data_IF_600748937294
#
_entry.id   IF_600748937294
#
_cell.length_a   1.000
_cell.length_b   1.000
_cell.length_c   1.000
_cell.angle_alpha   90.00
_cell.angle_beta   90.00
_cell.angle_gamma   90.00
#
_symmetry.space_group_name_H-M   'P 1'
#
loop_
_entity.id
_entity.type
_entity.pdbx_description
1 polymer ?
#
# COMPACT_ATOMS: atom_id res chain seq x y z
N UNK A 1 13.44 -10.16 19.28
CA UNK A 1 12.56 -9.49 18.03
C UNK A 1 11.27 -8.83 19.21
N UNK A 2 10.44 -7.83 18.46
CA UNK A 2 9.05 -7.51 19.14
C UNK A 2 8.32 -8.49 19.11
N UNK A 3 7.66 -8.86 19.80
CA UNK A 3 5.87 -9.69 19.97
C UNK A 3 5.24 -8.68 19.00
N UNK A 4 4.68 -9.68 18.02
CA UNK A 4 3.73 -8.73 17.18
C UNK A 4 2.08 -9.54 17.54
N UNK A 5 1.27 -9.13 18.34
CA UNK A 5 -0.26 -8.85 18.52
C UNK A 5 -0.55 -9.28 17.29
N UNK A 6 -1.45 -10.13 16.63
CA UNK A 6 -1.99 -9.91 15.65
C UNK A 6 -3.69 -10.83 15.80
N UNK A 7 -4.73 -9.72 15.64
CA UNK A 7 -5.76 -10.34 15.10
C UNK A 7 -6.66 -10.19 13.90
N UNK A 8 -7.77 -10.78 13.87
CA UNK A 8 -8.00 -11.05 12.39
C UNK A 8 -9.39 -11.18 12.06
N UNK A 9 -10.46 -10.57 11.64
CA UNK A 9 -12.17 -10.84 11.42
C UNK A 9 -11.87 -10.80 9.75
N UNK A 10 -13.16 -11.53 9.64
CA UNK A 10 -13.77 -11.06 7.81
C UNK A 10 -15.14 -10.82 7.98
N UNK A 11 -15.67 -9.25 7.33
CA UNK A 11 -16.61 -8.80 7.37
C UNK A 11 -17.40 -8.68 5.76
N UNK A 12 -18.61 -8.84 5.60
CA UNK A 12 -19.46 -8.85 4.62
C UNK A 12 -20.31 -7.67 3.87
N UNK A 13 -20.00 -6.62 4.87
CA UNK A 13 -20.11 -5.32 4.01
C UNK A 13 -19.50 -4.11 4.24
N UNK A 14 -19.48 -2.82 3.50
CA UNK A 14 -19.15 -1.50 3.84
C UNK A 14 -19.18 -1.33 5.28
N UNK A 15 -20.72 -1.00 5.66
CA UNK A 15 -20.86 -0.51 6.82
C UNK A 15 -19.93 -1.54 7.93
N UNK A 16 -19.89 -2.77 7.96
CA UNK A 16 -19.04 -3.38 8.88
C UNK A 16 -17.95 -3.10 8.94
N UNK A 17 -16.95 -3.37 7.75
CA UNK A 17 -15.97 -2.74 7.57
C UNK A 17 -15.57 -1.24 8.23
N UNK A 18 -16.10 -0.58 7.88
CA UNK A 18 -16.30 0.77 8.10
C UNK A 18 -16.35 0.78 10.42
N UNK A 19 -17.51 0.38 10.51
CA UNK A 19 -17.83 0.27 12.14
C UNK A 19 -16.47 -0.26 12.77
N UNK A 20 -16.17 -1.22 12.34
CA UNK A 20 -14.77 -2.72 12.90
C UNK A 20 -13.78 -1.35 12.76
N UNK A 21 -13.57 -0.62 11.51
CA UNK A 21 -12.38 0.08 11.39
C UNK A 21 -12.23 1.15 13.24
N UNK A 22 -13.70 1.89 13.05
CA UNK A 22 -13.85 2.50 13.93
C UNK A 22 -13.95 2.24 15.05
N UNK A 23 -14.20 1.21 15.47
CA UNK A 23 -13.83 0.56 16.96
C UNK A 23 -12.54 0.24 17.43
N UNK A 24 -11.90 0.59 16.39
CA UNK A 24 -10.26 0.60 16.67
C UNK A 24 -9.69 1.73 16.85
N UNK A 25 -10.23 3.00 16.69
CA UNK A 25 -9.86 4.72 16.78
C UNK A 25 -9.76 5.11 18.34
N UNK A 26 -10.67 4.52 19.42
CA UNK A 26 -11.10 4.49 20.52
C UNK A 26 -9.79 5.33 21.50
N UNK A 27 -8.65 4.41 20.84
CA UNK A 27 -7.16 4.41 21.47
C UNK A 27 -6.82 5.65 21.75
N UNK A 28 -6.82 6.71 22.96
CA UNK A 28 -6.49 7.81 23.44
C UNK A 28 -4.71 8.24 22.60
N UNK A 29 -4.02 6.61 22.63
CA UNK A 29 -2.51 7.39 22.75
C UNK A 29 -1.89 7.41 21.32
N UNK A 30 -2.90 7.56 20.69
CA UNK A 30 -2.60 7.75 18.83
C UNK A 30 -3.43 9.11 18.60
N UNK A 31 -2.74 10.01 18.01
CA UNK A 31 -2.39 11.88 18.06
C UNK A 31 -2.63 12.00 16.50
N UNK A 32 -2.61 10.35 15.80
CA UNK A 32 -2.69 11.05 14.10
C UNK A 32 -2.72 9.50 14.03
N UNK A 33 -3.94 9.08 13.04
CA UNK A 33 -4.24 8.37 12.04
C UNK A 33 -3.73 8.60 10.41
N UNK A 34 -2.60 7.77 9.80
CA UNK A 34 -2.69 7.65 8.33
C UNK A 34 -3.27 6.70 7.79
N UNK A 35 -3.85 6.93 6.54
CA UNK A 35 -4.54 6.14 5.76
C UNK A 35 -4.00 6.01 4.41
N UNK A 36 -3.40 4.99 4.24
CA UNK A 36 -3.50 4.53 3.17
C UNK A 36 -4.10 4.29 2.30
N UNK A 37 -4.75 4.72 0.78
CA UNK A 37 -5.59 4.39 0.08
C UNK A 37 -5.67 5.14 -0.77
N UNK A 38 -6.68 4.55 -1.99
CA UNK A 38 -6.37 5.12 -3.54
C UNK A 38 -5.16 4.42 -4.07
N UNK A 39 -4.77 3.36 -4.02
CA UNK A 39 -3.66 3.47 -4.81
C UNK A 39 -3.84 2.20 -5.97
N UNK A 40 -2.79 3.28 -6.82
CA UNK A 40 -3.13 2.79 -8.14
C UNK A 40 -1.97 1.82 -9.09
N UNK A 41 -2.15 1.77 -10.15
CA UNK A 41 -1.04 1.37 -11.18
C UNK A 41 -0.73 2.11 -12.30
N UNK A 42 0.33 2.63 -12.71
CA UNK A 42 1.20 3.11 -13.50
C UNK A 42 0.42 2.47 -14.86
N UNK A 43 -0.27 2.94 -15.62
CA UNK A 43 -0.04 1.87 -17.33
C UNK A 43 0.26 2.67 -18.40
N UNK A 44 1.09 1.81 -19.23
CA UNK A 44 1.86 2.68 -20.68
C UNK A 44 0.41 3.15 -21.47
N UNK A 45 0.55 4.20 -21.87
CA UNK A 45 -0.55 4.75 -22.69
C UNK A 45 0.05 4.80 -24.29
N UNK A 46 -0.25 3.69 -24.99
CA UNK A 46 0.41 3.74 -26.34
C UNK A 46 0.05 5.39 -27.28
N UNK A 47 -1.27 5.61 -27.10
CA UNK A 47 -1.55 6.86 -27.15
C UNK A 47 -0.37 8.13 -27.06
N UNK A 48 -0.77 8.11 -25.74
CA UNK A 48 0.23 9.56 -25.30
C UNK A 48 1.70 9.18 -24.74
N UNK A 49 2.07 7.84 -25.33
CA UNK A 49 3.15 7.52 -25.24
C UNK A 49 4.00 7.55 -24.06
N UNK A 50 3.47 7.69 -22.79
CA UNK A 50 3.30 7.97 -21.50
C UNK A 50 2.89 7.03 -20.39
N UNK A 51 3.78 6.79 -19.53
CA UNK A 51 2.61 6.39 -18.11
C UNK A 51 1.51 7.15 -17.91
N UNK A 52 0.45 6.71 -17.32
CA UNK A 52 -0.85 7.41 -17.06
C UNK A 52 -1.27 6.33 -15.77
N UNK A 53 -1.84 6.95 -14.76
CA UNK A 53 -2.16 6.99 -13.74
C UNK A 53 -3.81 5.29 -13.96
N UNK A 54 -3.87 4.21 -13.83
CA UNK A 54 -4.78 3.42 -13.89
C UNK A 54 -5.88 3.29 -13.37
N UNK A 55 -6.27 4.64 -12.89
CA UNK A 55 -7.97 5.47 -12.29
C UNK A 55 -9.13 5.27 -13.30
N UNK A 56 -9.89 3.84 -13.21
CA UNK A 56 -10.71 3.42 -14.66
C UNK A 56 -11.61 4.34 -14.61
N UNK A 57 -12.12 5.53 -13.67
CA UNK A 57 -13.01 6.52 -14.20
C UNK A 57 -12.35 8.06 -14.83
N UNK A 58 -11.06 7.95 -14.44
CA UNK A 58 -10.07 9.38 -15.27
C UNK A 58 -9.83 8.66 -16.67
N UNK A 59 -10.15 7.63 -17.09
CA UNK A 59 -9.77 6.80 -18.16
C UNK A 59 -10.46 7.05 -19.66
N UNK A 60 -10.29 7.73 -20.59
CA UNK A 60 -10.63 7.98 -21.57
C UNK A 60 -10.67 7.07 -22.99
N UNK A 61 -9.26 6.29 -23.24
CA UNK A 61 -9.26 5.32 -24.23
C UNK A 61 -10.12 4.18 -23.85
N UNK A 62 -10.48 3.70 -24.37
CA UNK A 62 -11.19 2.78 -24.33
C UNK A 62 -10.55 1.43 -24.21
N UNK A 63 -9.35 0.94 -25.11
CA UNK A 63 -8.32 0.08 -24.52
C UNK A 63 -7.96 -0.11 -23.23
N UNK A 64 -7.29 0.75 -23.22
CA UNK A 64 -7.04 0.78 -21.85
C UNK A 64 -7.67 0.78 -20.74
N UNK A 65 -8.95 1.53 -20.94
CA UNK A 65 -10.06 1.40 -19.98
C UNK A 65 -10.61 -0.06 -19.35
N UNK A 66 -10.53 -0.77 -20.82
CA UNK A 66 -11.04 -2.01 -20.49
C UNK A 66 -9.68 -3.00 -19.86
N UNK A 67 -8.63 -2.59 -19.78
CA UNK A 67 -7.22 -2.98 -19.51
C UNK A 67 -7.20 -3.08 -17.93
N UNK A 68 -7.35 -1.53 -17.64
CA UNK A 68 -7.80 -1.14 -15.96
C UNK A 68 -8.88 -1.84 -15.84
N UNK A 69 -9.83 -1.78 -16.06
CA UNK A 69 -11.04 -2.48 -15.53
C UNK A 69 -11.18 -3.48 -15.30
N UNK A 70 -10.29 -4.77 -15.99
CA UNK A 70 -9.82 -6.40 -16.07
C UNK A 70 -9.06 -6.43 -14.49
N UNK A 71 -7.91 -5.11 -14.67
CA UNK A 71 -6.91 -5.64 -13.53
C UNK A 71 -7.29 -5.06 -12.32
N UNK A 72 -7.95 -4.35 -12.22
CA UNK A 72 -7.70 -3.00 -10.81
C UNK A 72 -9.53 -3.07 -10.50
N UNK A 73 -10.30 -2.30 -11.73
CA UNK A 73 -11.89 -2.57 -11.65
C UNK A 73 -11.81 -0.94 -10.43
N UNK A 74 -12.84 -0.95 -9.80
CA UNK A 74 -13.07 0.48 -9.18
C UNK A 74 -12.31 0.74 -8.04
N UNK A 75 -11.00 -0.41 -7.40
CA UNK A 75 -10.59 -0.37 -6.08
C UNK A 75 -9.79 1.17 -5.95
N UNK A 76 -9.07 1.70 -6.83
CA UNK A 76 -8.62 3.08 -6.97
C UNK A 76 -9.27 4.30 -6.02
N UNK A 77 -10.65 4.32 -7.06
CA UNK A 77 -11.53 5.60 -6.49
C UNK A 77 -12.34 5.24 -5.48
N UNK A 78 -12.77 3.92 -5.22
CA UNK A 78 -13.47 3.40 -4.20
C UNK A 78 -12.63 3.47 -2.98
N UNK A 79 -11.43 3.05 -2.84
CA UNK A 79 -10.95 3.40 -1.48
C UNK A 79 -10.23 4.26 -0.94
N UNK A 80 -10.15 4.83 -2.06
CA UNK A 80 -9.82 6.90 -1.72
C UNK A 80 -10.81 7.81 -0.99
N UNK A 81 -12.43 7.18 -1.59
CA UNK A 81 -13.44 7.92 -1.17
C UNK A 81 -13.75 6.78 0.06
N UNK A 82 -13.51 5.58 0.40
CA UNK A 82 -13.58 4.75 1.70
C UNK A 82 -12.63 5.73 2.62
N UNK A 83 -11.61 5.88 2.75
CA UNK A 83 -9.94 6.41 3.32
C UNK A 83 -10.95 7.45 3.54
N UNK A 84 -11.21 9.04 2.75
CA UNK A 84 -11.53 10.16 3.37
C UNK A 84 -12.63 10.15 4.05
N UNK A 85 -13.80 9.46 3.82
CA UNK A 85 -15.10 9.11 5.13
C UNK A 85 -14.52 8.93 6.20
N UNK A 86 -13.80 7.79 6.11
CA UNK A 86 -13.25 7.31 7.44
C UNK A 86 -12.15 8.37 8.14
N UNK A 87 -11.43 9.09 7.69
CA UNK A 87 -10.56 9.84 8.20
C UNK A 87 -11.81 11.45 8.52
N UNK A 88 -12.99 11.69 7.69
CA UNK A 88 -13.29 12.78 8.25
C UNK A 88 -14.40 12.11 9.82
N UNK A 89 -14.06 10.87 9.72
CA UNK A 89 -15.26 10.71 10.61
C UNK A 89 -13.74 10.91 12.22
N UNK A 90 -12.51 10.13 11.98
CA UNK A 90 -11.46 10.55 12.97
C UNK A 90 -11.28 11.69 13.44
N UNK A 91 -11.63 12.52 12.55
CA UNK A 91 -11.30 14.29 12.58
C UNK A 91 -12.44 14.98 13.37
N UNK A 92 -13.67 14.60 13.07
CA UNK A 92 -14.53 15.06 13.57
C UNK A 92 -15.35 14.25 15.13
N UNK A 93 -15.13 13.12 15.35
CA UNK A 93 -14.81 12.21 16.25
C UNK A 93 -13.98 12.66 17.46
N UNK A 94 -12.72 12.34 16.70
CA UNK A 94 -11.62 12.72 17.71
C UNK A 94 -10.38 14.03 17.81
N UNK A 95 -11.04 15.03 16.55
CA UNK A 95 -10.06 16.32 16.83
C UNK A 95 -9.03 16.09 16.40
N UNK A 96 -8.26 14.96 16.49
CA UNK A 96 -7.00 14.40 16.05
C UNK A 96 -6.20 14.44 14.25
N UNK A 97 -5.17 14.18 14.05
CA UNK A 97 -4.69 14.66 12.41
C UNK A 97 -4.76 13.39 11.90
N UNK A 98 -5.01 13.68 10.42
CA UNK A 98 -5.32 12.58 9.54
C UNK A 98 -4.11 13.26 8.20
N UNK A 99 -3.59 12.10 8.06
CA UNK A 99 -2.66 11.98 6.61
C UNK A 99 -3.12 10.52 5.70
N UNK A 100 -3.20 11.08 4.72
CA UNK A 100 -3.55 10.31 3.00
C UNK A 100 -2.47 9.91 3.17
N UNK A 101 -2.06 8.86 2.52
CA UNK A 101 -0.52 8.56 1.87
C UNK A 101 -0.90 7.52 0.55
N UNK A 102 -0.63 8.22 -0.66
CA UNK A 102 -1.26 7.46 -2.02
C UNK A 102 0.29 6.91 -2.09
N UNK A 103 0.16 5.23 -2.59
CA UNK A 103 1.03 4.29 -2.60
C UNK A 103 0.63 4.39 -4.64
N UNK A 104 1.90 4.40 -4.93
CA UNK A 104 1.79 4.27 -6.50
C UNK A 104 2.33 2.98 -6.84
N UNK A 105 2.02 1.96 -7.82
CA UNK A 105 2.79 0.77 -8.40
C UNK A 105 3.24 1.34 -9.69
N UNK A 106 4.45 1.99 -9.57
CA UNK A 106 5.69 1.96 -10.81
C UNK A 106 5.67 1.59 -11.75
N UNK A 107 5.99 -0.06 -11.73
CA UNK A 107 7.03 -1.00 -12.10
C UNK A 107 5.83 -1.72 -12.91
N UNK A 108 5.22 -2.23 -12.76
CA UNK A 108 4.27 -3.55 -13.14
C UNK A 108 3.75 -3.34 -14.76
N UNK A 109 3.67 -2.16 -15.10
CA UNK A 109 2.90 -2.16 -16.42
C UNK A 109 3.77 -1.35 -17.67
N UNK A 110 5.05 -1.06 -17.18
CA UNK A 110 5.91 -0.30 -17.67
C UNK A 110 6.64 -1.14 -18.96
N UNK A 111 6.64 -0.40 -20.29
CA UNK A 111 6.60 -1.23 -21.57
C UNK A 111 8.14 -1.43 -21.79
N UNK A 112 8.54 -2.59 -22.46
CA UNK A 112 10.10 -3.07 -22.84
C UNK A 112 10.23 -2.37 -23.78
N UNK A 113 9.93 -1.29 -24.43
CA UNK A 113 10.77 -0.71 -25.55
C UNK A 113 10.86 0.72 -24.54
N UNK A 114 12.62 0.25 -24.05
CA UNK A 114 13.15 1.28 -24.10
C UNK A 114 13.88 0.82 -22.43
N UNK A 115 14.29 2.09 -21.51
CA UNK A 115 14.64 1.79 -20.32
C UNK A 115 13.74 2.40 -19.52
N UNK A 116 13.04 1.29 -18.83
CA UNK A 116 11.79 1.69 -17.38
C UNK A 116 12.08 3.09 -16.74
N UNK A 117 13.25 2.94 -16.29
CA UNK A 117 13.56 4.58 -15.51
C UNK A 117 13.43 5.78 -15.99
N UNK A 118 13.47 6.17 -17.34
CA UNK A 118 13.04 6.94 -18.21
C UNK A 118 11.40 7.08 -18.32
N UNK A 119 11.32 6.14 -18.21
CA UNK A 119 8.86 6.02 -18.41
C UNK A 119 8.33 7.03 -16.62
N UNK A 120 9.37 6.28 -15.85
CA UNK A 120 8.90 6.39 -14.38
C UNK A 120 9.73 7.73 -14.41
N UNK A 121 10.59 7.93 -14.57
CA UNK A 121 11.02 9.58 -14.32
C UNK A 121 10.25 10.87 -14.87
N UNK A 122 9.97 10.32 -16.22
CA UNK A 122 8.87 11.34 -17.09
C UNK A 122 7.79 11.91 -16.14
N UNK A 123 7.15 10.42 -15.75
CA UNK A 123 5.91 10.22 -14.94
C UNK A 123 6.01 11.32 -14.21
N UNK A 124 6.74 10.89 -13.01
CA UNK A 124 6.95 11.88 -11.89
C UNK A 124 7.45 13.32 -12.01
N UNK A 125 8.37 13.30 -12.96
CA UNK A 125 8.46 15.04 -13.39
C UNK A 125 7.52 15.94 -13.94
N UNK A 126 6.12 14.86 -14.16
CA UNK A 126 4.81 15.82 -14.80
C UNK A 126 3.57 15.81 -13.52
N UNK A 127 3.88 14.79 -12.71
CA UNK A 127 2.88 14.52 -10.93
C UNK A 127 2.78 15.16 -10.47
N UNK A 128 2.42 16.85 -10.68
CA UNK A 128 2.72 17.59 -9.61
C UNK A 128 1.57 18.07 -8.93
N UNK A 129 0.41 17.07 -9.30
CA UNK A 129 -0.82 17.39 -9.11
C UNK A 129 -1.31 16.04 -8.90
N UNK A 130 -2.53 15.59 -8.16
CA UNK A 130 -3.30 14.51 -7.68
C UNK A 130 -4.00 14.19 -8.94
N UNK A 131 -4.68 12.76 -9.16
CA UNK A 131 -5.91 12.80 -10.00
C UNK A 131 -7.01 13.88 -9.93
N UNK A 132 -7.68 14.09 -10.88
CA UNK A 132 -8.55 14.71 -11.43
C UNK A 132 -9.71 14.35 -10.00
N UNK A 133 -10.09 13.20 -10.03
CA UNK A 133 -11.18 12.91 -9.27
C UNK A 133 -10.38 12.78 -7.84
N UNK A 134 -9.84 12.66 -7.68
CA UNK A 134 -8.54 12.52 -6.14
C UNK A 134 -8.97 13.90 -5.49
N UNK A 135 -8.43 14.90 -6.22
CA UNK A 135 -8.33 16.60 -5.64
C UNK A 135 -10.27 16.94 -6.01
N UNK A 136 -10.75 16.67 -6.68
CA UNK A 136 -12.48 16.72 -6.20
C UNK A 136 -13.20 16.41 -5.26
N UNK A 137 -12.35 14.93 -4.85
CA UNK A 137 -12.68 14.83 -3.64
C UNK A 137 -12.67 14.89 -2.20
N UNK A 138 -11.14 15.35 -2.45
CA UNK A 138 -10.56 16.17 -1.43
C UNK A 138 -11.43 17.77 -1.21
N UNK A 139 -11.42 18.43 -1.95
CA UNK A 139 -12.00 19.66 -2.41
C UNK A 139 -13.31 20.00 -1.57
N UNK A 140 -14.06 18.25 -2.22
CA UNK A 140 -15.72 17.86 -1.25
C UNK A 140 -15.73 17.51 0.00
N UNK A 141 -14.60 17.52 0.77
CA UNK A 141 -14.31 17.07 1.97
C UNK A 141 -14.58 17.97 2.96
N UNK A 142 -15.12 18.17 4.26
CA UNK A 142 -15.19 19.24 5.23
C UNK A 142 -13.94 19.17 6.38
N UNK A 143 -13.26 18.22 6.33
CA UNK A 143 -11.74 18.14 7.48
C UNK A 143 -10.34 17.79 6.06
N UNK A 144 -10.44 17.09 5.51
CA UNK A 144 -9.47 16.42 4.87
C UNK A 144 -8.76 18.14 3.36
N UNK A 145 -7.83 17.97 3.20
CA UNK A 145 -7.99 18.54 1.76
C UNK A 145 -6.23 18.40 1.37
N UNK A 146 -5.80 18.59 0.44
CA UNK A 146 -4.15 18.46 -0.42
C UNK A 146 -3.71 18.24 0.86
N UNK A 147 -3.51 19.31 1.55
CA UNK A 147 -2.25 19.22 2.82
C UNK A 147 -2.21 18.58 3.38
N UNK A 148 -3.61 17.37 3.71
CA UNK A 148 -3.30 15.78 4.48
C UNK A 148 -2.60 14.95 3.69
N UNK A 149 -2.07 15.09 2.15
CA UNK A 149 -1.44 14.09 1.81
C UNK A 149 0.23 14.18 2.37
N UNK A 150 0.78 12.61 2.52
CA UNK A 150 1.47 12.66 3.54
C UNK A 150 2.60 12.66 2.57
N UNK A 151 3.85 13.65 2.10
CA UNK A 151 5.12 13.03 1.46
C UNK A 151 5.79 12.18 1.55
N UNK A 152 6.31 11.54 0.65
CA UNK A 152 7.10 10.61 0.52
C UNK A 152 8.55 11.35 0.59
N UNK A 153 9.95 10.75 1.35
CA UNK A 153 11.40 11.10 1.14
C UNK A 153 11.62 11.43 -0.52
N UNK A 154 10.91 10.79 -0.96
CA UNK A 154 10.98 10.74 -2.63
C UNK A 154 10.06 11.71 -3.59
N UNK A 155 8.93 11.62 -3.11
CA UNK A 155 7.65 12.54 -3.98
C UNK A 155 6.97 13.60 -2.86
N UNK A 156 6.76 14.75 -3.03
CA UNK A 156 5.72 15.64 -2.12
C UNK A 156 3.93 14.72 -2.15
N UNK A 157 4.13 13.79 -3.11
CA UNK A 157 2.19 13.82 -3.29
C UNK A 157 2.54 12.15 -3.38
N UNK A 158 3.12 11.12 -2.84
CA UNK A 158 3.37 9.95 -3.13
C UNK A 158 4.39 8.99 -2.61
N UNK A 159 4.13 7.83 -2.62
CA UNK A 159 5.04 6.65 -1.85
C UNK A 159 5.50 6.08 -3.52
N UNK A 160 6.63 6.32 -4.00
CA UNK A 160 6.77 5.75 -5.25
C UNK A 160 7.10 3.67 -4.97
N UNK A 161 6.81 2.42 -5.60
CA UNK A 161 6.85 1.24 -4.94
C UNK A 161 8.17 1.13 -5.29
N UNK A 162 8.95 1.43 -6.53
CA UNK A 162 9.99 0.85 -6.93
C UNK A 162 11.18 1.79 -6.14
N UNK A 163 11.13 2.56 -5.89
CA UNK A 163 11.81 3.59 -4.62
C UNK A 163 11.99 2.94 -3.37
N UNK A 164 10.51 2.06 -2.71
CA UNK A 164 10.64 1.22 -1.64
C UNK A 164 11.65 0.38 -1.65
N UNK A 165 10.89 -0.60 -3.16
CA UNK A 165 11.92 -1.75 -3.46
C UNK A 165 13.14 -1.46 -3.61
N UNK A 166 13.65 -0.59 -3.81
CA UNK A 166 15.31 -0.26 -4.33
C UNK A 166 15.82 -0.31 -2.27
N UNK A 167 14.99 0.61 -1.47
CA UNK A 167 15.68 0.51 -0.08
C UNK A 167 15.42 -0.89 0.75
N UNK A 168 14.19 -1.61 0.40
CA UNK A 168 13.83 -2.62 1.04
C UNK A 168 15.21 -3.58 0.12
N UNK A 169 15.73 -3.89 -0.57
CA UNK A 169 16.79 -4.79 -1.17
C UNK A 169 18.25 -4.27 -0.69
N UNK A 170 18.22 -2.99 -0.54
CA UNK A 170 19.78 -2.57 0.33
C UNK A 170 19.08 -2.88 1.99
N UNK A 171 18.32 -2.57 2.86
CA UNK A 171 18.23 -3.03 3.99
C UNK A 171 18.10 -4.42 4.54
N UNK A 172 17.83 -5.87 3.46
CA UNK A 172 17.67 -7.18 3.66
C UNK A 172 19.14 -7.40 3.21
N UNK A 173 20.32 -7.31 2.97
CA UNK A 173 21.47 -7.29 2.70
C UNK A 173 22.29 -6.88 4.21
N UNK A 174 21.80 -5.68 5.09
CA UNK A 174 22.04 -5.32 5.98
C UNK A 174 21.46 -6.61 7.47
N UNK A 175 19.80 -6.70 7.03
CA UNK A 175 19.47 -7.79 7.86
C UNK A 175 19.88 -9.14 7.84
N UNK A 176 19.88 -9.43 6.57
CA UNK A 176 21.33 -10.71 6.82
C UNK A 176 22.50 -10.95 7.05
N UNK A 177 23.14 -10.03 7.24
CA UNK A 177 24.20 -10.05 7.98
C UNK A 177 24.52 -9.92 9.05
N UNK A 178 23.16 -9.39 9.65
CA UNK A 178 22.53 -9.32 11.15
C UNK A 178 22.00 -10.77 11.50
N UNK A 179 21.10 -11.21 10.54
CA UNK A 179 20.84 -12.98 11.33
C UNK A 179 19.59 -12.80 11.30
N UNK A 180 18.94 -11.54 10.64
CA UNK A 180 17.52 -11.13 11.05
C UNK A 180 16.57 -11.84 9.83
N UNK A 181 17.24 -11.63 8.77
CA UNK A 181 16.73 -12.35 7.47
C UNK A 181 17.68 -14.00 7.04
N UNK A 182 17.30 -14.88 6.17
CA UNK A 182 17.94 -16.01 5.66
C UNK A 182 18.03 -15.83 4.34
N UNK A 183 19.67 -15.94 4.13
CA UNK A 183 19.77 -15.58 2.26
C UNK A 183 20.35 -17.58 1.89
N UNK A 184 18.95 -18.15 1.32
CA UNK A 184 19.27 -19.60 0.34
C UNK A 184 20.21 -18.91 -1.06
N UNK A 185 20.70 -20.33 -1.77
CA UNK A 185 21.08 -19.90 -2.85
C UNK A 185 20.51 -21.49 -4.01
N UNK A 186 19.66 -21.03 -4.49
CA UNK A 186 18.83 -21.90 -5.16
C UNK A 186 19.58 -22.65 -5.85
N UNK A 187 19.31 -24.31 -5.82
CA UNK A 187 20.13 -25.30 -6.51
C UNK A 187 19.94 -25.61 -7.44
N UNK A 188 18.56 -25.10 -8.40
CA UNK A 188 17.78 -25.16 -9.69
C UNK A 188 18.05 -23.84 -10.55
N UNK A 189 19.03 -22.82 -9.97
CA UNK A 189 19.22 -21.87 -10.47
C UNK A 189 20.90 -21.31 -10.43
N UNK A 190 21.94 -21.79 -10.72
CA UNK A 190 22.93 -21.49 -10.34
C UNK A 190 23.06 -19.75 -10.09
N UNK A 191 23.71 -19.57 -9.04
CA UNK A 191 23.97 -17.94 -9.05
C UNK A 191 23.00 -17.07 -8.59
N UNK A 192 21.68 -18.02 -8.38
CA UNK A 192 20.44 -17.08 -8.33
C UNK A 192 20.00 -17.29 -6.55
N UNK A 193 19.69 -16.06 -5.65
CA UNK A 193 19.59 -16.40 -4.58
C UNK A 193 18.18 -15.51 -3.69
N UNK A 194 17.64 -16.39 -2.93
CA UNK A 194 16.36 -16.19 -2.29
C UNK A 194 16.56 -15.48 -1.03
N UNK A 195 16.22 -14.63 -0.27
CA UNK A 195 16.00 -13.86 0.90
C UNK A 195 14.45 -14.08 1.30
N UNK A 196 14.36 -14.88 2.56
CA UNK A 196 13.43 -15.49 3.04
C UNK A 196 13.33 -14.44 4.71
N UNK A 197 11.90 -14.26 5.07
CA UNK A 197 11.69 -14.40 6.47
C UNK A 197 11.25 -15.41 6.92
N UNK A 198 11.40 -15.58 8.24
CA UNK A 198 11.00 -16.77 9.04
C UNK A 198 10.36 -16.26 10.18
N UNK A 199 8.53 -16.62 10.12
CA UNK A 199 7.91 -16.08 11.50
C UNK A 199 8.17 -17.03 12.34
N UNK A 200 7.68 -17.17 13.67
CA UNK A 200 7.65 -17.36 14.55
C UNK A 200 7.42 -19.15 14.71
N UNK A 201 6.12 -19.32 13.71
CA UNK A 201 6.14 -21.20 13.21
C UNK A 201 6.95 -21.63 12.58
N UNK A 202 8.27 -21.20 12.14
CA UNK A 202 8.90 -21.32 11.07
C UNK A 202 8.87 -21.78 9.89
N UNK A 203 7.83 -20.67 9.27
CA UNK A 203 7.41 -20.67 8.06
C UNK A 203 7.81 -19.85 7.27
N UNK A 204 8.69 -19.56 6.17
CA UNK A 204 9.78 -19.10 5.58
C UNK A 204 8.75 -18.21 4.19
N UNK A 205 9.05 -17.33 4.46
CA UNK A 205 7.99 -16.30 3.38
C UNK A 205 9.00 -15.79 2.34
N UNK A 206 8.92 -15.94 1.19
CA UNK A 206 10.17 -15.40 0.35
C UNK A 206 10.31 -13.50 -0.27
N UNK A 207 10.78 -12.85 0.20
CA UNK A 207 11.00 -11.45 0.37
C UNK A 207 11.42 -10.99 -1.16
N UNK A 208 12.58 -11.47 -1.40
CA UNK A 208 13.63 -11.83 -2.58
C UNK A 208 13.58 -12.70 -3.11
N UNK A 209 12.86 -13.09 -4.52
CA UNK A 209 13.54 -13.98 -5.26
C UNK A 209 14.22 -13.68 -6.30
N UNK A 210 15.62 -14.24 -6.57
CA UNK A 210 16.31 -13.99 -8.41
C UNK A 210 16.86 -12.71 -8.14
N UNK A 211 16.87 -11.56 -7.19
CA UNK A 211 17.24 -10.23 -6.89
C UNK A 211 15.87 -9.27 -6.79
N UNK A 212 14.57 -9.96 -7.40
CA UNK A 212 13.35 -9.10 -7.69
C UNK A 212 12.27 -9.59 -6.60
N UNK A 213 12.28 -7.88 -5.57
CA UNK A 213 11.52 -7.87 -4.30
C UNK A 213 9.82 -7.90 -4.76
N UNK A 214 9.44 -8.69 -3.73
CA UNK A 214 7.71 -9.18 -3.72
C UNK A 214 7.31 -7.59 -3.09
N UNK A 215 6.00 -7.86 -2.66
CA UNK A 215 5.22 -6.60 -2.53
C UNK A 215 5.36 -6.27 -0.56
N UNK A 216 5.37 -7.34 -0.40
CA UNK A 216 6.01 -7.59 1.42
C UNK A 216 7.19 -6.27 1.51
N UNK A 217 8.02 -6.64 1.18
CA UNK A 217 9.62 -5.57 0.63
C UNK A 217 9.03 -3.88 0.84
N UNK A 218 8.06 -3.69 0.18
CA UNK A 218 7.86 -2.25 -0.31
C UNK A 218 7.17 -1.85 1.09
N UNK A 219 5.89 -3.21 1.21
CA UNK A 219 4.98 -2.28 2.33
C UNK A 219 6.06 -1.91 3.78
N UNK A 220 7.06 -2.72 4.13
CA UNK A 220 8.25 -3.04 4.97
C UNK A 220 8.81 -1.63 5.01
N UNK A 221 9.11 -0.84 3.95
CA UNK A 221 9.49 0.54 4.07
C UNK A 221 8.75 1.12 3.72
N UNK A 222 7.62 1.26 3.19
CA UNK A 222 6.55 2.23 3.63
C UNK A 222 5.93 2.65 5.23
N UNK A 223 6.24 1.31 5.71
CA UNK A 223 5.67 1.23 7.42
C UNK A 223 6.51 1.86 8.00
N UNK A 224 8.03 1.62 7.83
CA UNK A 224 9.21 2.19 8.19
C UNK A 224 9.04 3.80 7.73
N UNK A 225 8.58 4.38 6.70
CA UNK A 225 8.94 5.56 6.41
C UNK A 225 7.61 6.83 7.12
N UNK A 226 6.41 6.04 7.55
CA UNK A 226 5.69 6.48 8.33
C UNK A 226 6.17 6.23 9.89
N UNK A 227 6.59 5.34 10.55
CA UNK A 227 6.91 5.39 11.57
C UNK A 227 7.80 6.23 11.59
N UNK A 228 8.93 6.73 10.78
CA UNK A 228 10.00 8.00 11.04
C UNK A 228 9.28 9.64 11.21
N UNK A 229 8.16 9.74 10.24
CA UNK A 229 7.50 10.58 10.49
C UNK A 229 6.98 10.59 11.55
N UNK A 230 6.81 9.88 12.31
CA UNK A 230 6.14 10.06 14.00
C UNK A 230 4.80 9.54 13.60
N UNK A 231 4.34 9.03 12.66
CA UNK A 231 2.68 8.19 12.42
C UNK A 231 2.88 7.03 13.55
N UNK A 232 2.01 6.16 14.15
CA UNK A 232 1.97 5.21 14.93
C UNK A 232 0.28 4.30 14.78
N UNK A 233 0.09 5.27 14.16
CA UNK A 233 -1.45 4.54 13.63
C UNK A 233 -1.89 4.18 12.03
N UNK A 234 -2.16 3.19 11.42
CA UNK A 234 -1.68 3.16 10.17
C UNK A 234 -3.12 2.42 10.10
N UNK A 235 -3.80 2.72 8.74
CA UNK A 235 -4.53 2.15 8.23
C UNK A 235 -4.21 1.64 6.80
N UNK A 236 -4.43 0.46 6.08
CA UNK A 236 -3.99 -0.04 4.92
C UNK A 236 -5.46 -0.22 3.58
N UNK A 237 -5.53 0.18 2.99
CA UNK A 237 -6.95 -0.51 2.02
C UNK A 237 -5.96 -0.67 1.10
N UNK A 238 -5.61 -1.82 0.79
CA UNK A 238 -5.38 -2.64 -0.33
C UNK A 238 -6.13 -4.09 -1.06
N UNK A 239 -5.49 -4.24 -2.37
CA UNK A 239 -5.87 -5.13 -2.79
C UNK A 239 -5.26 -6.52 -2.56
N UNK A 240 -6.95 -7.30 -2.25
CA UNK A 240 -7.08 -8.63 -2.14
C UNK A 240 -5.92 -9.75 -2.19
N UNK A 241 -5.37 -9.90 -3.94
CA UNK A 241 -4.47 -10.32 -4.10
C UNK A 241 -3.02 -9.99 -3.58
N UNK A 242 -3.09 -8.94 -3.08
CA UNK A 242 -2.05 -8.62 -2.11
C UNK A 242 -2.17 -9.00 -0.72
N UNK A 243 -2.93 -9.64 -0.72
CA UNK A 243 -3.45 -10.22 0.97
C UNK A 243 -2.31 -10.68 1.94
N UNK A 244 -1.39 -11.67 1.56
CA UNK A 244 -0.18 -12.35 2.01
C UNK A 244 1.12 -11.66 1.74
N UNK A 245 1.33 -11.10 0.59
CA UNK A 245 3.04 -10.42 0.81
C UNK A 245 2.21 -8.97 1.92
N UNK A 246 1.02 -8.43 1.75
CA UNK A 246 1.04 -6.80 3.05
C UNK A 246 1.18 -7.47 4.77
N UNK A 247 0.50 -8.65 4.96
CA UNK A 247 0.58 -9.17 6.21
C UNK A 247 2.20 -9.38 6.83
N UNK A 248 3.01 -10.03 5.68
CA UNK A 248 4.18 -10.64 5.98
C UNK A 248 5.17 -9.24 6.04
N UNK A 249 5.05 -8.30 5.39
CA UNK A 249 5.23 -7.19 5.09
C UNK A 249 4.94 -6.15 6.32
N UNK A 250 3.86 -6.26 7.28
CA UNK A 250 3.70 -5.69 7.94
C UNK A 250 4.73 -6.25 9.14
N UNK A 251 4.65 -7.63 9.57
CA UNK A 251 5.34 -8.37 10.45
C UNK A 251 6.73 -8.35 10.57
N UNK A 252 7.00 -8.49 9.53
CA UNK A 252 8.95 -7.92 9.17
C UNK A 252 9.48 -6.41 9.72
N UNK A 253 8.06 -5.58 9.35
CA UNK A 253 7.85 -3.70 9.97
C UNK A 253 8.42 -3.76 11.12
N UNK A 254 6.99 -4.36 11.89
CA UNK A 254 7.06 -4.65 13.36
C UNK A 254 8.06 -5.27 13.88
N UNK A 255 8.20 -6.43 13.92
CA UNK A 255 9.31 -7.87 14.66
C UNK A 255 10.84 -7.40 13.97
N UNK A 256 10.93 -6.81 13.17
CA UNK A 256 12.25 -6.78 12.27
C UNK A 256 13.01 -5.32 12.36
N UNK A 257 11.87 -4.60 12.09
CA UNK A 257 12.66 -2.88 12.51
C UNK A 257 12.69 -2.83 14.33
N UNK A 258 11.22 -2.99 14.48
CA UNK A 258 11.55 -2.64 16.34
C UNK A 258 10.46 -1.58 16.14
N UNK A 259 9.70 -1.11 15.35
CA UNK A 259 8.45 -0.43 15.40
C UNK A 259 7.68 -0.06 16.53
N UNK A 260 8.05 0.22 17.92
CA UNK A 260 7.34 -0.34 18.96
C UNK A 260 6.05 0.95 19.48
N UNK A 261 5.52 0.87 19.73
CA UNK A 261 4.30 1.73 19.53
C UNK A 261 3.29 1.70 18.32
N UNK A 262 3.43 0.88 17.73
CA UNK A 262 2.97 1.33 16.47
C UNK A 262 1.75 0.22 16.00
N UNK A 263 0.42 0.82 15.55
CA UNK A 263 -0.36 0.08 14.99
C UNK A 263 -0.70 -0.14 13.65
N UNK A 264 -0.95 -1.16 12.83
CA UNK A 264 -0.99 -1.40 11.64
C UNK A 264 -2.74 -1.89 11.46
N UNK A 265 -3.76 -1.86 10.96
CA UNK A 265 -4.75 -2.06 10.43
C UNK A 265 -4.26 -2.21 8.85
N UNK A 266 -4.91 -3.44 8.34
CA UNK A 266 -5.13 -4.01 7.12
C UNK A 266 -6.62 -4.32 6.56
N UNK A 267 -7.14 -3.53 5.93
CA UNK A 267 -8.16 -4.27 4.80
C UNK A 267 -8.43 -4.47 3.79
N UNK A 268 -8.28 -5.59 3.00
CA UNK A 268 -8.40 -6.24 2.00
C UNK A 268 -9.22 -6.13 0.79
N UNK A 269 -9.56 -4.85 0.72
CA UNK A 269 -10.97 -4.23 -0.01
C UNK A 269 -10.96 -4.42 -2.01
N UNK A 270 -10.79 -5.30 -2.56
CA UNK A 270 -10.84 -5.96 -4.01
C UNK A 270 -9.36 -5.58 -4.55
N UNK A 271 -9.42 -4.85 -5.77
CA UNK A 271 -8.46 -4.60 -6.52
C UNK A 271 -8.17 -5.66 -7.39
N UNK A 272 -8.94 -6.83 -7.74
CA UNK A 272 -8.89 -8.03 -8.80
C UNK A 272 -9.98 -7.49 -10.24
N UNK A 273 -9.87 -6.38 -10.66
CA UNK A 273 -10.99 -6.24 -11.55
C UNK A 273 -12.54 -6.07 -11.04
N UNK A 274 -12.98 -5.69 -9.64
CA UNK A 274 -14.50 -5.49 -9.77
C UNK A 274 -14.96 -4.83 -9.72
N UNK A 275 -16.15 -4.69 -10.25
CA UNK A 275 -17.16 -3.44 -10.73
C UNK A 275 -17.74 -3.18 -9.33
N UNK A 276 -18.14 -3.40 -8.82
CA UNK A 276 -18.97 -2.77 -7.95
C UNK A 276 -18.70 -3.12 -6.33
N UNK A 277 -19.00 -2.60 -5.25
CA UNK A 277 -19.00 -2.52 -4.00
C UNK A 277 -19.35 -3.87 -3.45
N UNK A 278 -20.29 -4.41 -4.02
CA UNK A 278 -21.33 -5.87 -3.54
C UNK A 278 -20.28 -7.03 -4.12
N UNK A 279 -19.57 -6.53 -4.94
CA UNK A 279 -18.79 -7.81 -5.38
C UNK A 279 -17.10 -7.96 -4.50
N UNK A 280 -16.61 -6.65 -4.46
CA UNK A 280 -15.45 -6.42 -3.40
C UNK A 280 -16.14 -7.09 -1.79
N UNK A 281 -17.02 -7.14 -1.70
CA UNK A 281 -17.68 -8.05 -0.08
C UNK A 281 -18.39 -9.76 0.08
N UNK A 282 -18.97 -9.70 -1.75
CA UNK A 282 -19.10 -11.30 -1.69
C UNK A 282 -18.43 -12.27 -0.88
N UNK A 283 -17.25 -12.57 -1.13
CA UNK A 283 -16.55 -13.41 -0.32
C UNK A 283 -15.96 -13.22 0.68
N UNK A 284 -16.49 -12.02 1.78
CA UNK A 284 -15.38 -11.46 2.56
C UNK A 284 -14.47 -10.70 2.44
N UNK A 285 -14.10 -9.47 3.12
CA UNK A 285 -12.89 -9.20 3.28
C UNK A 285 -12.31 -9.37 4.51
N UNK A 286 -11.17 -9.57 5.03
CA UNK A 286 -10.38 -9.94 5.67
C UNK A 286 -10.08 -8.40 6.58
N UNK A 287 -10.24 -8.05 7.90
CA UNK A 287 -9.49 -6.78 8.31
C UNK A 287 -8.47 -7.53 9.61
N UNK A 288 -7.56 -7.38 9.21
CA UNK A 288 -6.51 -7.71 10.18
C UNK A 288 -5.63 -6.35 11.13
N UNK A 289 -5.49 -6.37 12.41
CA UNK A 289 -5.29 -5.70 13.01
C UNK A 289 -3.62 -6.11 13.89
N UNK A 290 -2.17 -5.66 13.60
CA UNK A 290 -1.24 -5.49 14.30
C UNK A 290 -0.95 -4.65 14.76
N UNK A 291 -0.16 -5.12 15.82
CA UNK A 291 0.22 -4.24 17.46
C UNK A 291 1.54 -4.59 18.11
N UNK A 292 2.81 -4.15 17.78
CA UNK A 292 3.89 -3.86 18.56
C UNK A 292 4.05 -2.93 19.65
#
# INVERSE_FOLDING_TARGET
MATVVKSERIVFSETELVAAVQASMVDEKFNELIIMCGHFMLFYSPHERRLVPGILEEIEDDNLRQAVSDRVGIFPLYTWDLGIRIGEHYKATFEKSVKILLLINDWQYVPDQGEAGDYRGAFYDSFLQLPSLYSSRLQASTYLGEQDILPSRRHNLAFPETWLRYRFQNAAKRLVKQGKLQKRYLLDKPGQSEVSFTDESGTSLPLISCGITGCAGEITEMISEVHRSGGRYLLILAPAECHAPIQAGVEIALSIYDLSGMMVLVADTGGSGEATVDHIFRNGVSLATFVS
#
